data_IF_563680668795
#
_entry.id   IF_563680668795
#
_cell.length_a   1.000
_cell.length_b   1.000
_cell.length_c   1.000
_cell.angle_alpha   90.00
_cell.angle_beta   90.00
_cell.angle_gamma   90.00
#
_symmetry.space_group_name_H-M   'P 1'
#
loop_
_entity.id
_entity.type
_entity.pdbx_description
1 polymer ?
#
# COMPACT_ATOMS: atom_id res chain seq x y z
N UNK A 1 18.29 9.74 47.29
CA UNK A 1 18.98 10.40 46.62
C UNK A 1 18.03 10.43 44.88
N UNK A 2 17.61 11.47 44.45
CA UNK A 2 17.14 11.56 43.35
C UNK A 2 17.54 12.74 42.34
N UNK A 3 18.17 12.32 41.18
CA UNK A 3 18.82 12.50 40.23
C UNK A 3 18.12 13.68 39.68
N UNK A 4 18.47 15.00 39.49
CA UNK A 4 17.82 15.68 38.83
C UNK A 4 18.44 15.58 37.27
N UNK A 5 17.98 15.00 35.88
CA UNK A 5 17.80 15.11 34.65
C UNK A 5 17.70 16.64 34.05
N UNK A 6 18.85 17.26 34.07
CA UNK A 6 18.62 18.57 33.22
C UNK A 6 18.96 18.25 31.22
N UNK A 7 17.77 18.54 30.80
CA UNK A 7 18.66 18.49 29.67
C UNK A 7 18.58 19.70 28.87
N UNK A 8 19.92 19.30 28.29
CA UNK A 8 20.01 21.10 27.73
C UNK A 8 19.68 20.45 25.92
N UNK A 9 19.23 21.54 25.50
CA UNK A 9 18.72 21.37 24.08
C UNK A 9 19.94 22.97 23.74
N UNK A 10 20.07 21.90 22.24
CA UNK A 10 21.04 22.96 21.66
C UNK A 10 20.70 23.70 21.19
N UNK A 11 20.79 25.58 20.66
CA UNK A 11 20.44 26.42 19.92
C UNK A 11 20.37 26.32 18.96
N UNK A 12 21.09 25.30 18.28
CA UNK A 12 21.29 24.70 16.84
C UNK A 12 19.79 23.85 16.20
N UNK A 13 19.42 22.91 17.23
CA UNK A 13 18.43 22.32 16.60
C UNK A 13 16.78 22.91 16.88
N UNK A 14 17.25 24.23 18.10
CA UNK A 14 15.78 24.93 17.61
C UNK A 14 16.05 25.80 16.50
N UNK A 15 17.03 26.20 15.97
CA UNK A 15 17.02 27.07 14.63
C UNK A 15 16.52 25.67 13.14
N UNK A 16 16.54 24.60 13.25
CA UNK A 16 16.18 23.88 12.55
C UNK A 16 14.68 23.66 12.22
N UNK A 17 14.13 23.11 13.31
CA UNK A 17 12.72 23.44 13.18
C UNK A 17 12.14 24.85 12.85
N UNK A 18 12.83 26.08 12.94
CA UNK A 18 11.98 26.88 12.51
C UNK A 18 12.05 27.00 11.12
N UNK A 19 13.33 26.64 10.58
CA UNK A 19 13.34 26.82 9.38
C UNK A 19 12.63 25.88 8.19
N UNK A 20 12.23 24.49 8.44
CA UNK A 20 11.76 23.80 7.98
C UNK A 20 10.46 24.35 7.67
N UNK A 21 9.48 24.91 7.94
CA UNK A 21 8.14 25.40 8.03
C UNK A 21 7.89 26.59 6.90
N UNK A 22 8.86 27.07 5.96
CA UNK A 22 8.57 28.14 5.16
C UNK A 22 8.50 27.76 3.44
N UNK A 23 9.77 26.68 3.35
CA UNK A 23 10.32 26.52 1.81
C UNK A 23 10.58 25.70 1.25
N UNK A 24 8.86 24.90 0.90
CA UNK A 24 8.85 23.43 -0.36
C UNK A 24 7.10 23.29 -1.09
N UNK A 25 7.06 24.70 -1.67
CA UNK A 25 6.12 24.25 -2.88
C UNK A 25 6.66 23.81 -3.90
N UNK A 26 6.83 22.56 -3.98
CA UNK A 26 7.32 21.89 -5.20
C UNK A 26 6.28 21.11 -5.67
N UNK A 27 5.68 21.42 -7.20
CA UNK A 27 4.80 20.49 -7.71
C UNK A 27 5.14 19.36 -8.08
N UNK A 28 4.42 18.32 -7.24
CA UNK A 28 4.60 17.25 -7.73
C UNK A 28 4.03 16.42 -9.69
N UNK A 29 5.12 16.46 -10.63
CA UNK A 29 4.70 15.84 -11.84
C UNK A 29 5.02 14.42 -11.78
N UNK A 30 4.04 13.60 -11.94
CA UNK A 30 3.99 12.20 -11.90
C UNK A 30 5.26 11.84 -12.90
N UNK A 31 5.74 10.60 -12.75
CA UNK A 31 6.60 10.05 -13.81
C UNK A 31 5.92 8.70 -13.99
N UNK A 32 5.56 8.80 -15.87
CA UNK A 32 4.92 7.89 -16.15
C UNK A 32 5.62 6.34 -15.73
N UNK A 33 4.75 5.39 -15.10
CA UNK A 33 5.42 4.27 -15.00
C UNK A 33 5.56 3.35 -16.63
N UNK A 34 7.11 2.69 -17.32
CA UNK A 34 7.57 2.20 -17.45
C UNK A 34 7.29 0.27 -16.99
N UNK A 35 6.79 -0.21 -17.46
CA UNK A 35 6.53 -1.91 -17.40
C UNK A 35 8.23 -2.65 -17.32
N UNK A 36 8.24 -3.27 -15.97
CA UNK A 36 9.54 -3.98 -16.46
C UNK A 36 9.88 -5.11 -17.80
N UNK A 37 10.96 -5.23 -18.87
CA UNK A 37 10.75 -6.47 -19.32
C UNK A 37 11.52 -7.65 -19.42
N UNK A 38 10.89 -8.56 -19.61
CA UNK A 38 10.90 -9.89 -19.60
C UNK A 38 12.26 -10.26 -19.63
N UNK A 39 13.14 -11.36 -19.09
CA UNK A 39 14.22 -11.81 -19.25
C UNK A 39 14.52 -12.65 -20.37
N UNK A 40 15.78 -12.32 -21.09
CA UNK A 40 16.04 -12.82 -22.51
C UNK A 40 16.27 -14.68 -22.01
N UNK A 41 15.11 -15.70 -23.02
CA UNK A 41 15.90 -17.17 -22.85
C UNK A 41 17.11 -17.18 -23.70
N UNK A 42 17.81 -18.35 -23.64
CA UNK A 42 18.97 -18.52 -24.48
C UNK A 42 18.91 -19.36 -25.67
N UNK A 43 18.92 -18.59 -26.60
CA UNK A 43 18.94 -19.77 -28.42
C UNK A 43 20.15 -20.25 -28.53
N UNK A 44 19.40 -21.53 -28.74
CA UNK A 44 19.83 -23.16 -29.42
C UNK A 44 20.37 -23.20 -30.74
N UNK A 45 21.27 -23.44 -31.32
CA UNK A 45 21.65 -24.50 -32.33
C UNK A 45 22.95 -24.97 -32.75
N UNK A 46 23.47 -26.07 -33.05
CA UNK A 46 24.78 -26.68 -33.17
C UNK A 46 25.24 -26.83 -34.39
N UNK A 47 26.49 -28.32 -35.12
CA UNK A 47 27.12 -29.09 -34.10
C UNK A 47 28.28 -29.22 -35.61
N UNK A 48 29.27 -29.22 -35.82
CA UNK A 48 30.12 -30.20 -36.08
C UNK A 48 31.17 -29.33 -36.61
N UNK A 49 32.38 -30.34 -36.63
CA UNK A 49 33.67 -31.06 -36.50
C UNK A 49 34.95 -31.28 -37.25
N UNK A 50 36.13 -31.12 -36.41
CA UNK A 50 37.38 -31.96 -37.77
C UNK A 50 38.71 -31.19 -37.81
N UNK A 51 39.80 -31.51 -36.95
CA UNK A 51 40.65 -31.87 -37.39
C UNK A 51 41.93 -30.76 -38.11
N UNK A 52 43.10 -30.26 -37.44
CA UNK A 52 44.28 -30.98 -37.62
C UNK A 52 45.12 -31.28 -37.01
N UNK A 53 46.23 -32.07 -37.32
CA UNK A 53 46.97 -32.68 -36.32
C UNK A 53 48.66 -32.76 -37.25
N UNK A 54 49.38 -32.66 -36.36
CA UNK A 54 50.78 -32.48 -36.45
C UNK A 54 51.69 -32.61 -34.65
N UNK A 55 51.97 -33.85 -34.50
CA UNK A 55 53.06 -34.89 -33.70
C UNK A 55 54.01 -33.77 -33.02
N UNK A 56 54.49 -33.89 -31.91
CA UNK A 56 55.66 -34.64 -31.59
C UNK A 56 56.40 -33.00 -30.73
N UNK A 57 56.58 -32.76 -29.88
CA UNK A 57 58.50 -32.27 -28.75
C UNK A 57 58.23 -33.18 -27.51
N UNK A 58 58.64 -33.82 -27.38
CA UNK A 58 59.99 -34.52 -26.19
C UNK A 58 59.77 -33.89 -24.43
N UNK A 59 59.44 -34.67 -23.34
CA UNK A 59 59.24 -34.35 -22.41
C UNK A 59 61.22 -33.46 -21.77
N UNK A 60 60.92 -32.46 -21.00
CA UNK A 60 62.15 -32.62 -19.91
C UNK A 60 62.06 -31.18 -18.83
N UNK A 61 62.62 -31.44 -17.80
CA UNK A 61 62.58 -31.76 -16.52
C UNK A 61 61.79 -30.88 -15.68
N UNK A 62 61.25 -31.56 -14.50
CA UNK A 62 60.96 -30.93 -13.05
C UNK A 62 61.77 -29.73 -12.56
N UNK A 63 61.13 -28.55 -12.29
CA UNK A 63 61.11 -27.83 -11.50
C UNK A 63 59.69 -27.60 -10.41
N UNK A 64 59.53 -28.33 -9.18
CA UNK A 64 60.39 -27.69 -7.98
C UNK A 64 59.07 -26.88 -6.96
N UNK A 65 58.24 -27.58 -6.53
CA UNK A 65 57.15 -27.53 -5.28
C UNK A 65 57.94 -28.43 -4.59
N UNK A 66 58.12 -28.10 -2.76
CA UNK A 66 58.01 -28.69 -2.18
C UNK A 66 56.86 -29.60 -1.54
N UNK A 67 56.49 -30.32 -2.33
CA UNK A 67 55.16 -30.94 -1.90
C UNK A 67 55.14 -31.47 -0.57
N UNK A 68 54.52 -30.89 0.50
CA UNK A 68 54.47 -31.16 2.47
C UNK A 68 53.42 -32.85 2.09
N UNK A 69 54.30 -33.81 3.27
CA UNK A 69 53.92 -34.64 3.36
C UNK A 69 52.34 -34.27 4.32
N UNK A 70 51.15 -35.82 3.53
CA UNK A 70 49.67 -35.59 4.61
C UNK A 70 50.02 -35.59 5.93
N UNK A 71 50.52 -34.55 6.78
CA UNK A 71 50.04 -34.77 7.98
C UNK A 71 48.84 -35.30 8.80
N UNK A 72 48.48 -36.61 8.88
CA UNK A 72 47.26 -36.85 9.27
C UNK A 72 46.95 -36.75 10.81
N UNK A 73 46.11 -35.40 10.51
CA UNK A 73 45.47 -34.80 11.80
C UNK A 73 44.33 -35.82 12.06
N UNK A 74 43.91 -36.28 13.27
CA UNK A 74 43.11 -36.93 13.47
C UNK A 74 41.99 -35.99 13.49
N UNK A 75 40.90 -36.68 12.25
CA UNK A 75 39.78 -35.56 12.10
C UNK A 75 38.82 -35.41 13.26
N UNK A 76 38.80 -34.41 14.08
CA UNK A 76 37.80 -34.58 15.18
C UNK A 76 36.34 -35.20 14.76
N UNK A 77 35.91 -35.86 15.96
CA UNK A 77 34.89 -35.86 15.81
C UNK A 77 33.48 -35.28 15.35
N UNK A 78 33.44 -35.48 14.36
CA UNK A 78 31.85 -34.34 13.23
C UNK A 78 31.19 -34.51 14.59
N UNK A 79 30.84 -33.29 14.63
CA UNK A 79 29.15 -33.30 15.25
C UNK A 79 28.36 -33.65 14.23
N UNK A 80 27.02 -33.96 14.97
CA UNK A 80 26.03 -34.46 14.21
C UNK A 80 25.56 -33.43 13.67
N UNK A 81 26.00 -33.00 11.78
CA UNK A 81 25.46 -32.34 11.10
C UNK A 81 23.45 -31.77 11.61
N UNK A 82 23.37 -32.93 11.67
CA UNK A 82 21.19 -32.88 11.85
C UNK A 82 21.32 -31.83 12.92
N UNK A 83 21.68 -31.71 14.02
CA UNK A 83 21.74 -31.17 15.57
C UNK A 83 21.64 -29.47 15.21
N UNK A 84 22.39 -28.95 14.15
CA UNK A 84 22.33 -27.57 13.57
C UNK A 84 21.42 -27.00 12.55
N UNK A 85 20.86 -27.76 11.96
CA UNK A 85 20.19 -28.28 11.45
C UNK A 85 18.51 -28.22 12.09
N UNK A 86 17.99 -28.74 12.71
CA UNK A 86 17.26 -28.66 13.73
C UNK A 86 16.92 -28.02 14.47
N UNK A 87 18.24 -27.01 14.98
CA UNK A 87 18.44 -26.09 15.70
C UNK A 87 17.70 -24.54 14.70
N UNK A 88 18.13 -24.88 13.24
CA UNK A 88 17.76 -23.89 12.30
C UNK A 88 15.64 -24.04 12.05
N UNK A 89 15.31 -25.27 11.88
CA UNK A 89 13.96 -25.50 11.77
C UNK A 89 13.00 -25.01 12.62
N UNK A 90 14.02 -25.14 14.12
CA UNK A 90 13.32 -24.64 15.57
C UNK A 90 13.11 -23.29 15.43
N UNK A 91 14.10 -22.42 14.91
CA UNK A 91 14.09 -20.80 14.96
C UNK A 91 12.90 -20.52 14.15
N UNK A 92 12.91 -21.03 12.55
CA UNK A 92 12.39 -21.13 11.57
C UNK A 92 10.96 -20.71 12.26
N UNK A 93 10.45 -21.99 12.55
CA UNK A 93 8.94 -22.63 12.79
C UNK A 93 8.75 -21.82 13.73
N UNK A 94 9.55 -21.03 15.30
CA UNK A 94 9.20 -20.14 16.12
C UNK A 94 8.96 -18.60 15.23
N UNK A 95 9.72 -18.16 14.23
CA UNK A 95 9.41 -17.05 13.65
C UNK A 95 8.30 -17.32 12.72
N UNK A 96 7.80 -17.99 12.61
CA UNK A 96 6.68 -18.11 11.68
C UNK A 96 5.47 -17.63 12.38
N UNK A 97 5.51 -18.49 13.70
CA UNK A 97 4.26 -18.70 15.08
C UNK A 97 4.12 -17.25 15.41
N UNK A 98 5.65 -16.15 15.69
CA UNK A 98 5.39 -14.81 16.03
C UNK A 98 5.30 -14.12 14.93
N UNK A 99 5.36 -14.55 13.43
CA UNK A 99 4.86 -13.65 12.55
C UNK A 99 2.93 -13.73 12.40
N UNK A 100 2.24 -14.71 12.41
CA UNK A 100 1.03 -14.77 12.82
C UNK A 100 0.89 -14.64 13.93
N UNK A 101 0.90 -14.28 14.81
CA UNK A 101 0.81 -13.34 16.56
C UNK A 101 0.52 -11.91 15.59
N UNK A 102 1.47 -11.82 15.32
CA UNK A 102 1.54 -10.02 15.23
C UNK A 102 0.60 -9.91 13.89
N UNK A 103 0.37 -10.50 13.02
CA UNK A 103 -0.44 -10.51 11.89
C UNK A 103 -2.04 -10.26 12.48
N UNK A 104 -2.08 -11.19 13.47
CA UNK A 104 -3.39 -11.21 13.93
C UNK A 104 -3.76 -10.15 15.32
N UNK A 105 -2.36 -9.62 15.72
CA UNK A 105 -2.47 -8.29 16.42
C UNK A 105 -2.93 -6.90 15.28
N UNK A 106 -1.73 -6.86 14.21
CA UNK A 106 -2.37 -6.14 13.29
C UNK A 106 -3.73 -5.70 12.72
N UNK A 107 -4.57 -6.86 12.29
CA UNK A 107 -5.55 -6.65 11.92
C UNK A 107 -6.74 -6.52 12.74
N UNK A 108 -6.70 -7.01 13.94
CA UNK A 108 -7.34 -6.36 15.09
C UNK A 108 -7.13 -5.04 15.73
N UNK A 109 -6.09 -4.67 15.54
CA UNK A 109 -5.56 -3.17 15.84
C UNK A 109 -6.53 -2.17 14.60
N UNK A 110 -6.05 -2.27 13.30
CA UNK A 110 -6.79 -2.04 11.83
C UNK A 110 -8.50 -2.20 12.29
N UNK A 111 -8.82 -3.16 12.44
CA UNK A 111 -10.32 -3.01 12.71
C UNK A 111 -10.86 -2.26 13.75
N UNK A 112 -10.48 -1.79 15.07
CA UNK A 112 -10.44 -1.27 16.03
C UNK A 112 -9.88 -0.01 15.76
N UNK A 113 -9.73 0.29 14.41
CA UNK A 113 -8.76 2.02 14.53
C UNK A 113 -9.90 2.50 13.28
N UNK A 114 -10.34 1.44 12.63
CA UNK A 114 -11.57 1.33 11.22
C UNK A 114 -12.39 1.74 12.17
N UNK A 115 -13.07 0.85 12.84
CA UNK A 115 -14.19 1.07 13.77
C UNK A 115 -14.22 2.44 15.09
N UNK A 116 -13.39 2.93 15.01
CA UNK A 116 -13.29 4.32 15.81
C UNK A 116 -13.16 5.26 15.04
N UNK A 117 -12.83 5.58 13.67
CA UNK A 117 -12.38 6.46 12.87
C UNK A 117 -14.26 6.45 11.98
N UNK A 118 -14.75 5.35 12.14
CA UNK A 118 -16.16 5.62 11.85
C UNK A 118 -17.16 6.33 12.79
N UNK A 119 -16.78 5.68 14.28
CA UNK A 119 -17.89 6.34 15.13
C UNK A 119 -17.09 7.74 15.52
N UNK A 120 -15.97 8.06 15.42
CA UNK A 120 -15.59 9.41 15.53
C UNK A 120 -16.52 10.41 13.99
N UNK A 121 -16.61 9.76 12.95
CA UNK A 121 -16.56 10.42 12.15
C UNK A 121 -18.40 10.39 12.27
N UNK A 122 -18.79 9.63 12.28
CA UNK A 122 -20.52 9.67 12.39
C UNK A 122 -20.78 10.34 13.92
N UNK A 123 -19.95 10.86 14.65
CA UNK A 123 -20.93 11.80 16.23
C UNK A 123 -20.05 13.05 15.95
N UNK A 124 -18.96 13.11 15.40
CA UNK A 124 -18.63 14.33 15.37
C UNK A 124 -18.57 15.17 14.25
N UNK A 125 -18.80 14.32 12.85
CA UNK A 125 -18.05 14.94 12.06
C UNK A 125 -19.52 14.80 10.84
N UNK A 126 -20.10 14.39 11.23
CA UNK A 126 -21.67 14.16 10.23
C UNK A 126 -21.89 15.83 10.36
N UNK A 127 -22.10 16.23 9.22
CA UNK A 127 -23.17 17.20 8.59
C UNK A 127 -24.55 17.10 8.94
N UNK A 128 -25.50 17.72 10.29
CA UNK A 128 -26.34 18.17 9.79
C UNK A 128 -26.99 17.63 8.79
N UNK A 129 -28.04 16.53 9.20
CA UNK A 129 -28.19 15.91 7.89
C UNK A 129 -29.31 16.56 7.02
N UNK A 130 -28.94 16.82 5.90
CA UNK A 130 -29.48 17.92 4.55
C UNK A 130 -30.84 17.69 4.51
N UNK A 131 -31.82 18.48 5.38
CA UNK A 131 -33.25 18.19 4.98
C UNK A 131 -33.29 17.82 4.22
N UNK A 132 -34.49 17.27 3.85
CA UNK A 132 -35.04 16.48 2.89
C UNK A 132 -36.04 16.87 2.04
N UNK A 133 -34.88 17.15 0.54
CA UNK A 133 -35.42 18.24 -0.50
C UNK A 133 -36.99 18.55 -0.23
N UNK A 134 -37.46 19.71 -0.16
CA UNK A 134 -38.60 20.54 -0.39
C UNK A 134 -39.23 20.04 -1.53
N UNK A 135 -40.86 20.03 -1.79
CA UNK A 135 -41.55 19.04 -2.86
C UNK A 135 -41.30 17.89 -3.45
N UNK A 136 -40.91 16.83 -2.91
CA UNK A 136 -40.43 15.74 -3.18
C UNK A 136 -41.72 14.96 -3.56
N UNK A 137 -42.60 14.79 -3.03
CA UNK A 137 -44.08 14.45 -3.66
C UNK A 137 -44.35 14.57 -4.55
N UNK A 138 -44.63 16.06 -4.85
CA UNK A 138 -45.00 16.59 -5.99
C UNK A 138 -44.16 16.51 -7.17
N UNK A 139 -42.67 16.70 -7.13
CA UNK A 139 -41.84 16.06 -8.07
C UNK A 139 -42.20 14.40 -8.33
N UNK A 140 -41.85 13.62 -7.24
CA UNK A 140 -42.16 12.53 -7.89
C UNK A 140 -43.69 11.94 -8.55
N UNK A 141 -44.79 12.66 -8.26
CA UNK A 141 -45.94 12.88 -8.86
C UNK A 141 -45.70 12.94 -10.60
N UNK A 142 -45.31 14.40 -10.51
CA UNK A 142 -44.82 14.91 -12.31
C UNK A 142 -44.18 14.56 -13.19
N UNK A 143 -43.11 13.02 -11.75
CA UNK A 143 -42.34 12.65 -13.22
C UNK A 143 -43.12 11.16 -13.30
N UNK A 144 -43.86 10.88 -12.36
CA UNK A 144 -44.40 9.57 -12.60
C UNK A 144 -46.14 9.43 -13.55
N UNK A 145 -46.48 11.08 -13.64
CA UNK A 145 -47.48 11.33 -14.71
C UNK A 145 -46.65 11.30 -16.22
N UNK A 146 -45.40 11.99 -16.48
CA UNK A 146 -44.85 11.55 -17.58
C UNK A 146 -44.43 10.42 -18.09
N UNK A 147 -43.92 9.94 -17.21
CA UNK A 147 -44.16 8.56 -17.47
C UNK A 147 -45.17 7.33 -17.86
N UNK A 148 -45.99 8.23 -17.56
CA UNK A 148 -47.44 7.44 -18.05
C UNK A 148 -47.71 7.95 -19.24
N UNK A 149 -47.98 9.30 -19.19
CA UNK A 149 -48.38 10.10 -20.84
C UNK A 149 -46.95 10.50 -21.11
N UNK A 150 -46.34 10.09 -21.76
CA UNK A 150 -45.02 9.81 -22.86
C UNK A 150 -45.50 10.58 -23.99
N UNK A 151 -46.24 10.30 -24.77
CA UNK A 151 -47.02 10.37 -25.90
C UNK A 151 -48.42 12.03 -25.69
N UNK A 152 -48.73 12.51 -24.79
CA UNK A 152 -49.70 13.51 -24.27
C UNK A 152 -48.79 14.09 -23.47
N UNK A 153 -47.66 14.72 -23.17
CA UNK A 153 -47.31 15.68 -21.66
C UNK A 153 -47.65 16.32 -21.28
N UNK A 154 -48.87 17.07 -21.90
CA UNK A 154 -49.74 18.21 -21.10
C UNK A 154 -50.52 17.52 -20.31
N UNK A 155 -51.58 16.43 -20.33
CA UNK A 155 -52.21 16.05 -19.49
C UNK A 155 -51.73 15.89 -18.08
N UNK A 156 -50.07 16.45 -17.92
CA UNK A 156 -49.27 16.54 -16.64
C UNK A 156 -49.62 17.73 -16.01
N UNK A 157 -50.08 18.55 -16.77
CA UNK A 157 -50.08 20.37 -16.68
C UNK A 157 -50.45 20.38 -14.77
N UNK A 158 -51.44 20.01 -14.28
CA UNK A 158 -51.74 19.99 -13.07
C UNK A 158 -50.43 19.71 -12.04
N UNK A 159 -49.86 18.35 -12.05
CA UNK A 159 -48.79 17.97 -11.37
C UNK A 159 -47.59 18.89 -11.56
N UNK A 160 -47.50 19.57 -12.84
CA UNK A 160 -46.30 20.29 -13.00
C UNK A 160 -46.38 21.75 -12.10
N UNK A 161 -48.16 22.02 -12.32
CA UNK A 161 -48.20 23.12 -11.40
C UNK A 161 -48.36 22.94 -9.50
N UNK A 162 -48.88 21.96 -9.16
CA UNK A 162 -48.96 21.75 -8.11
C UNK A 162 -46.73 21.84 -7.43
N UNK A 163 -46.22 21.09 -8.47
CA UNK A 163 -44.67 21.01 -7.83
C UNK A 163 -44.26 22.58 -8.19
N UNK A 164 -44.40 23.61 -9.15
CA UNK A 164 -44.09 24.73 -9.76
C UNK A 164 -45.15 25.28 -7.96
N UNK A 165 -46.08 25.27 -7.69
CA UNK A 165 -46.57 26.53 -6.52
C UNK A 165 -45.72 25.74 -4.65
N UNK A 166 -45.62 24.45 -4.79
CA UNK A 166 -44.90 23.99 -3.91
C UNK A 166 -43.36 24.93 -3.39
N UNK A 167 -42.66 24.85 -4.96
CA UNK A 167 -41.14 25.65 -4.87
C UNK A 167 -41.59 26.91 -4.54
N UNK A 168 -42.22 27.55 -5.10
CA UNK A 168 -42.48 29.07 -4.64
C UNK A 168 -42.90 29.59 -3.40
N UNK A 169 -43.84 28.14 -2.77
CA UNK A 169 -43.65 28.65 -0.95
C UNK A 169 -42.65 27.93 -0.46
N UNK A 170 -41.88 27.15 -1.23
CA UNK A 170 -40.46 27.09 -0.08
C UNK A 170 -39.25 27.94 -0.23
N UNK A 171 -39.62 29.09 -1.56
CA UNK A 171 -38.04 29.93 -1.54
C UNK A 171 -39.12 31.06 -0.84
N UNK A 172 -40.32 31.59 -0.72
CA UNK A 172 -40.53 32.35 0.37
C UNK A 172 -40.53 32.41 1.33
N UNK A 173 -40.40 30.45 1.95
CA UNK A 173 -40.14 30.72 3.51
C UNK A 173 -38.45 30.63 3.77
N UNK A 174 -37.62 30.35 3.07
CA UNK A 174 -36.36 30.54 3.03
C UNK A 174 -36.22 32.29 3.04
N UNK A 175 -36.45 32.53 2.37
CA UNK A 175 -36.55 34.23 2.38
C UNK A 175 -36.70 35.18 3.73
N UNK A 176 -38.13 34.22 4.22
CA UNK A 176 -38.95 35.13 5.43
C UNK A 176 -37.81 34.65 6.74
N UNK A 177 -36.89 33.38 6.45
CA UNK A 177 -36.11 32.78 8.14
C UNK A 177 -35.19 33.71 8.03
N UNK A 178 -34.53 34.61 7.04
CA UNK A 178 -33.63 35.56 7.03
C UNK A 178 -33.99 37.13 7.22
N UNK A 179 -34.73 37.45 7.67
CA UNK A 179 -35.31 38.84 7.93
C UNK A 179 -35.61 38.75 9.68
#
# INVERSE_FOLDING_TARGET
MGESFTIQISSNLVRNLVDDGEKVKKKTRKPKSKVPREPPQPQTVPPNQLSDDTETIKAAPLTGWPIQPPSYYPIPPQKPANTELDAIWSVLQESEKVVERLQKQEENMLQEVTQRAKDLHDKEFKLPSRKPMPCLDQKDACLNCYKEHVKDPLKCAQFVKDFADCARRVRQQVGAEKN
#
